data_IF_563554408633
#
_entry.id   IF_563554408633
#
_cell.length_a   1.000
_cell.length_b   1.000
_cell.length_c   1.000
_cell.angle_alpha   90.00
_cell.angle_beta   90.00
_cell.angle_gamma   90.00
#
_symmetry.space_group_name_H-M   'P 1'
#
loop_
_entity.id
_entity.type
_entity.pdbx_description
1 polymer ?
#
# COMPACT_ATOMS: atom_id res chain seq x y z
N UNK A 1 -7.19 24.77 -22.29
CA UNK A 1 -8.08 24.87 -21.63
C UNK A 1 -7.48 24.79 -19.96
N UNK A 2 -7.10 26.09 -19.27
CA UNK A 2 -6.78 26.48 -18.17
C UNK A 2 -6.77 25.02 -17.52
N UNK A 3 -4.94 25.10 -17.18
CA UNK A 3 -4.18 24.52 -16.06
C UNK A 3 -4.55 25.30 -14.93
N UNK A 4 -4.43 24.32 -13.59
CA UNK A 4 -4.81 24.23 -12.29
C UNK A 4 -4.11 26.04 -11.75
N UNK A 5 -4.79 27.06 -11.75
CA UNK A 5 -3.93 27.93 -10.96
C UNK A 5 -2.80 27.52 -9.96
N UNK A 6 -2.95 26.55 -9.44
CA UNK A 6 -2.07 26.04 -7.76
C UNK A 6 -1.36 25.09 -8.10
N UNK A 7 -0.97 24.06 -8.95
CA UNK A 7 -0.16 23.32 -9.76
C UNK A 7 1.27 23.65 -9.30
N UNK A 8 2.41 23.65 -8.68
CA UNK A 8 3.67 24.02 -8.53
C UNK A 8 4.43 23.38 -9.32
N UNK A 9 4.94 23.69 -10.32
CA UNK A 9 5.49 22.57 -11.38
C UNK A 9 7.02 23.01 -11.16
N UNK A 10 7.42 21.73 -10.10
CA UNK A 10 8.98 21.65 -9.10
C UNK A 10 9.93 21.08 -10.66
N UNK A 11 9.27 21.18 -12.05
CA UNK A 11 10.33 20.50 -13.37
C UNK A 11 11.48 21.24 -13.20
N UNK A 12 11.51 22.32 -13.34
CA UNK A 12 12.78 23.23 -13.34
C UNK A 12 13.49 23.36 -12.22
N UNK A 13 13.13 23.02 -10.88
CA UNK A 13 13.95 22.80 -9.80
C UNK A 13 15.01 21.43 -9.66
N UNK A 14 14.61 20.49 -10.40
CA UNK A 14 15.23 19.22 -10.66
C UNK A 14 16.05 19.04 -12.25
N UNK A 15 16.47 20.09 -12.88
CA UNK A 15 17.11 20.06 -13.43
C UNK A 15 18.86 20.03 -13.39
N UNK A 16 19.53 19.39 -14.39
CA UNK A 16 21.39 19.26 -14.34
C UNK A 16 21.70 18.78 -13.03
N UNK A 17 21.10 18.16 -11.97
CA UNK A 17 21.37 17.26 -10.64
C UNK A 17 22.94 16.59 -11.30
N UNK A 18 23.24 16.61 -10.05
CA UNK A 18 24.33 15.24 -9.99
C UNK A 18 23.59 14.02 -9.06
N UNK A 19 23.70 12.85 -9.30
CA UNK A 19 23.62 11.59 -8.28
C UNK A 19 25.12 11.42 -7.58
N UNK A 20 24.51 11.99 -6.36
CA UNK A 20 25.72 11.50 -4.98
C UNK A 20 25.76 10.05 -4.63
N UNK A 21 24.23 10.08 -4.16
CA UNK A 21 24.24 8.68 -3.15
C UNK A 21 22.83 8.38 -3.23
N UNK A 22 22.20 6.80 -2.81
CA UNK A 22 20.94 6.42 -2.32
C UNK A 22 21.58 6.27 -0.29
N UNK A 23 19.78 6.49 -0.04
CA UNK A 23 19.82 6.20 1.69
C UNK A 23 18.54 5.13 1.76
N UNK A 24 18.44 3.53 2.14
CA UNK A 24 17.71 2.99 2.87
C UNK A 24 17.39 3.47 4.01
N UNK A 25 15.66 3.79 4.22
CA UNK A 25 15.08 4.09 5.58
C UNK A 25 14.35 2.81 5.46
N UNK A 26 13.88 2.11 7.00
CA UNK A 26 12.81 1.77 7.10
C UNK A 26 12.47 1.62 8.24
N UNK A 27 10.68 1.76 8.54
CA UNK A 27 10.06 1.71 9.21
C UNK A 27 10.09 0.29 10.35
N UNK A 28 10.83 -0.19 11.72
CA UNK A 28 10.47 -1.74 11.57
C UNK A 28 9.35 -1.83 12.05
N UNK A 29 8.34 -3.15 12.03
CA UNK A 29 7.37 -3.53 12.61
C UNK A 29 7.37 -3.39 13.99
N UNK A 30 6.29 -2.70 14.70
CA UNK A 30 6.20 -2.50 15.98
C UNK A 30 5.99 -3.68 16.77
N UNK A 31 6.30 -4.37 17.67
CA UNK A 31 7.12 -5.36 18.82
C UNK A 31 5.10 -5.48 19.17
N UNK A 32 4.71 -7.45 18.75
CA UNK A 32 3.90 -7.31 18.93
C UNK A 32 3.00 -7.57 17.67
N UNK A 33 3.01 -6.36 16.85
CA UNK A 33 1.64 -6.83 15.55
C UNK A 33 1.72 -7.60 14.93
N UNK A 34 2.40 -8.84 14.72
CA UNK A 34 2.80 -9.74 14.05
C UNK A 34 1.89 -10.87 14.68
N UNK A 35 1.90 -10.82 16.29
CA UNK A 35 1.04 -11.68 17.18
C UNK A 35 -0.74 -11.08 17.27
N UNK A 36 -0.44 -9.62 17.40
CA UNK A 36 -1.66 -9.28 17.09
C UNK A 36 -2.62 -9.38 15.87
N UNK A 37 -2.07 -9.37 14.74
CA UNK A 37 -2.37 -10.16 13.52
C UNK A 37 -2.86 -11.50 13.56
N UNK A 38 -2.21 -12.23 14.08
CA UNK A 38 -2.35 -14.20 14.17
C UNK A 38 -3.28 -13.79 15.17
N UNK A 39 -4.10 -13.08 16.42
CA UNK A 39 -4.91 -13.81 17.62
C UNK A 39 -6.36 -12.87 16.89
N UNK A 40 -6.09 -11.97 15.97
CA UNK A 40 -7.32 -11.64 14.98
C UNK A 40 -7.76 -12.77 14.51
N UNK A 41 -6.95 -12.97 13.60
CA UNK A 41 -6.97 -14.23 12.63
C UNK A 41 -7.85 -15.18 12.90
N UNK A 42 -7.30 -15.86 14.28
CA UNK A 42 -7.30 -16.97 14.83
C UNK A 42 -8.95 -16.59 15.49
N UNK A 43 -9.65 -15.33 15.93
CA UNK A 43 -10.69 -15.36 16.56
C UNK A 43 -11.38 -15.25 14.94
N UNK A 44 -11.41 -15.47 13.95
CA UNK A 44 -11.94 -14.92 12.38
C UNK A 44 -12.35 -13.43 12.38
N UNK A 45 -11.72 -12.96 13.21
CA UNK A 45 -11.51 -11.24 12.43
C UNK A 45 -10.39 -11.32 10.69
N UNK A 46 -11.00 -10.83 10.08
CA UNK A 46 -10.15 -10.35 8.68
C UNK A 46 -9.45 -9.61 8.87
N UNK A 47 -8.18 -9.58 9.42
CA UNK A 47 -7.42 -8.48 9.03
C UNK A 47 -6.90 -7.66 7.69
N UNK A 48 -7.13 -6.47 7.44
CA UNK A 48 -6.82 -5.96 5.86
C UNK A 48 -5.73 -4.69 6.04
N UNK A 49 -4.41 -4.79 4.86
CA UNK A 49 -3.85 -3.30 5.31
C UNK A 49 -4.26 -2.50 4.25
N UNK A 50 -4.32 -1.11 4.29
CA UNK A 50 -4.65 0.12 3.69
C UNK A 50 -3.73 0.97 4.06
N UNK A 51 -2.91 1.48 2.38
CA UNK A 51 -1.72 2.27 3.05
C UNK A 51 -1.63 3.23 1.63
N UNK A 52 -1.01 4.64 2.28
CA UNK A 52 -0.02 5.07 1.06
C UNK A 52 0.81 4.98 0.53
N UNK A 53 1.67 3.80 1.12
CA UNK A 53 3.00 3.06 0.34
C UNK A 53 2.55 2.95 -0.75
N UNK A 54 4.24 2.33 -1.67
CA UNK A 54 4.44 1.62 -3.16
C UNK A 54 4.03 0.67 -2.51
N UNK A 55 3.18 0.29 -3.29
CA UNK A 55 2.71 -1.09 -3.60
C UNK A 55 3.94 -3.00 -3.67
N UNK A 56 5.27 -2.43 -3.41
CA UNK A 56 6.55 -3.26 -3.43
C UNK A 56 6.43 -3.19 -1.62
N UNK A 57 6.26 -2.11 -1.16
CA UNK A 57 7.13 -1.59 0.01
C UNK A 57 5.58 -2.50 0.66
N UNK A 58 4.43 -2.37 0.46
CA UNK A 58 3.11 -2.85 1.23
C UNK A 58 2.96 -4.11 1.23
N UNK A 59 3.14 -4.56 -0.01
CA UNK A 59 3.39 -6.54 -0.16
C UNK A 59 4.51 -6.93 1.14
N UNK A 60 5.41 -6.23 0.96
CA UNK A 60 6.91 -6.88 2.13
C UNK A 60 6.18 -6.68 3.37
N UNK A 61 5.77 -5.38 3.55
CA UNK A 61 4.90 -5.49 5.32
C UNK A 61 4.32 -6.48 5.55
N UNK A 62 3.11 -6.08 4.92
CA UNK A 62 1.71 -7.02 4.80
C UNK A 62 2.19 -8.57 4.77
N UNK A 63 3.59 -9.64 4.64
CA UNK A 63 3.96 -10.56 4.43
C UNK A 63 4.67 -10.74 5.80
N UNK A 64 5.56 -9.59 6.10
CA UNK A 64 5.90 -9.83 7.51
C UNK A 64 5.00 -9.67 8.78
N UNK A 65 3.90 -8.98 8.81
CA UNK A 65 3.10 -9.11 9.84
C UNK A 65 2.08 -9.55 9.89
N UNK A 66 2.04 -10.98 8.72
CA UNK A 66 1.11 -12.22 8.55
C UNK A 66 -0.34 -11.91 7.49
N UNK A 67 -0.18 -10.12 7.20
CA UNK A 67 -1.66 -10.35 6.87
C UNK A 67 -1.67 -10.32 5.01
N UNK A 68 -0.99 -10.40 4.45
CA UNK A 68 -0.52 -11.36 3.13
C UNK A 68 -0.47 -12.37 3.12
N UNK A 69 -1.43 -13.36 2.67
CA UNK A 69 -1.39 -15.15 2.19
C UNK A 69 -0.88 -15.07 1.08
N UNK A 70 -0.22 -15.97 0.64
CA UNK A 70 0.23 -16.84 -0.64
C UNK A 70 -0.88 -16.45 -1.77
N UNK A 71 -1.78 -16.81 -1.67
CA UNK A 71 -3.01 -16.27 -2.21
C UNK A 71 -3.90 -15.12 -2.45
N UNK A 72 -3.22 -14.03 -1.71
CA UNK A 72 -4.14 -12.93 -1.07
C UNK A 72 -4.09 -11.76 -2.10
N UNK A 73 -4.43 -11.19 -2.65
CA UNK A 73 -4.96 -10.00 -3.33
C UNK A 73 -4.31 -8.83 -2.77
N UNK A 74 -3.86 -8.10 -4.10
CA UNK A 74 -3.41 -6.74 -3.56
C UNK A 74 -3.03 -5.80 -5.05
N UNK A 75 -3.55 -4.51 -4.52
CA UNK A 75 -4.57 -4.15 -5.14
C UNK A 75 -4.34 -2.19 -5.36
N UNK A 76 -3.73 -1.27 -6.25
CA UNK A 76 -3.49 -0.20 -6.11
C UNK A 76 -4.86 0.76 -6.24
N UNK A 77 -4.92 1.71 -5.26
CA UNK A 77 -5.99 2.67 -4.92
C UNK A 77 -6.83 2.83 -6.17
N UNK A 78 -6.33 3.37 -7.16
CA UNK A 78 -6.67 3.63 -8.77
C UNK A 78 -6.82 2.67 -9.25
N UNK A 79 -6.92 1.17 -9.15
CA UNK A 79 -7.31 0.16 -9.69
C UNK A 79 -8.79 -0.74 -9.24
N UNK A 80 -8.55 -0.28 -8.35
CA UNK A 80 -9.83 -0.25 -7.20
C UNK A 80 -10.74 0.68 -7.21
N UNK A 81 -10.32 2.09 -7.24
CA UNK A 81 -11.29 2.96 -7.73
C UNK A 81 -11.93 3.11 -9.05
N UNK A 82 -11.54 2.39 -10.14
CA UNK A 82 -11.13 1.85 -11.28
C UNK A 82 -12.70 0.75 -12.09
N UNK A 83 -13.22 -0.11 -10.74
CA UNK A 83 -13.45 -1.36 -10.93
C UNK A 83 -15.42 -0.58 -10.73
N UNK A 84 -16.49 -1.16 -11.26
CA UNK A 84 -17.63 -1.12 -10.72
C UNK A 84 -18.05 -1.83 -9.43
N UNK A 85 -18.96 -1.67 -8.88
CA UNK A 85 -19.60 -1.72 -7.54
C UNK A 85 -19.48 -3.00 -7.33
N UNK A 86 -20.10 -3.84 -8.33
CA UNK A 86 -20.26 -5.15 -8.23
C UNK A 86 -19.06 -5.90 -8.08
N UNK A 87 -17.97 -5.72 -9.21
CA UNK A 87 -16.47 -6.22 -8.97
C UNK A 87 -15.68 -5.80 -7.92
N UNK A 88 -16.18 -4.32 -7.44
CA UNK A 88 -15.67 -4.34 -5.65
C UNK A 88 -16.07 -5.19 -4.62
N UNK A 89 -17.58 -5.25 -5.24
CA UNK A 89 -17.90 -6.18 -4.08
C UNK A 89 -17.20 -7.69 -4.04
N UNK A 90 -17.14 -8.24 -5.42
CA UNK A 90 -16.78 -9.26 -5.52
C UNK A 90 -15.39 -9.80 -5.34
N UNK A 91 -13.77 -8.75 -5.27
CA UNK A 91 -12.93 -8.63 -4.94
C UNK A 91 -12.74 -8.39 -3.22
N UNK A 92 -13.67 -7.52 -2.74
CA UNK A 92 -13.33 -6.81 -1.24
C UNK A 92 -12.73 -8.72 -0.06
N UNK A 93 -13.38 -9.91 -0.49
CA UNK A 93 -13.85 -11.05 0.40
C UNK A 93 -11.86 -11.41 0.14
N UNK A 94 -11.30 -11.35 -1.05
CA UNK A 94 -10.04 -11.32 -1.35
C UNK A 94 -8.67 -10.42 -1.27
N UNK A 95 -9.40 -9.28 -1.18
CA UNK A 95 -8.51 -7.93 -0.77
C UNK A 95 -7.79 -7.97 0.17
N UNK A 96 -6.44 -7.93 0.43
CA UNK A 96 -5.92 -8.08 1.51
C UNK A 96 -5.06 -6.71 1.96
N UNK A 97 -4.91 -6.57 0.61
CA UNK A 97 -3.54 -4.64 1.00
C UNK A 97 -4.25 -4.15 -0.15
N UNK A 98 -4.32 -2.58 0.07
CA UNK A 98 -4.78 -1.63 -1.04
C UNK A 98 -4.30 -0.40 -0.46
#
# INVERSE_FOLDING_TARGET
>A
AEGNRNEIVFEDAFKQMTFIRMVGIQDPLREGVPKAVWDCQRAGVVVRMVTGDNKLTAQAIAKECGILKPDGLVMEGPEFRNLSRLQQEDIIPNLQVL
#
